data_IF_381024666152
#
_entry.id   IF_381024666152
#
_cell.length_a   1.000
_cell.length_b   1.000
_cell.length_c   1.000
_cell.angle_alpha   90.00
_cell.angle_beta   90.00
_cell.angle_gamma   90.00
#
_symmetry.space_group_name_H-M   'P 1'
#
loop_
_entity.id
_entity.type
_entity.pdbx_description
1 polymer ?
#
# COMPACT_ATOMS: atom_id res chain seq x y z
N UNK A 1 6.24 0.54 -7.82
CA UNK A 1 5.25 0.38 -7.10
C UNK A 1 4.78 1.72 -6.22
N UNK A 2 6.18 2.49 -5.79
CA UNK A 2 5.99 4.14 -5.22
C UNK A 2 5.45 5.07 -6.12
N UNK A 3 6.16 4.78 -7.47
CA UNK A 3 5.92 6.02 -8.36
C UNK A 3 4.31 6.18 -8.87
N UNK A 4 3.32 5.09 -8.67
CA UNK A 4 1.88 5.08 -8.80
C UNK A 4 0.89 6.00 -7.62
N UNK A 5 1.88 5.86 -6.15
CA UNK A 5 1.20 6.15 -5.27
C UNK A 5 0.87 8.13 -5.12
N UNK A 6 1.49 8.53 -6.23
CA UNK A 6 1.09 9.63 -6.46
C UNK A 6 0.54 9.92 -7.92
N UNK A 7 -0.94 9.98 -7.63
CA UNK A 7 -1.50 10.16 -9.16
C UNK A 7 -1.28 11.57 -9.61
N UNK A 8 -0.21 12.30 -9.07
CA UNK A 8 0.30 13.61 -10.35
C UNK A 8 1.65 13.33 -10.99
N UNK A 9 1.84 12.08 -11.19
CA UNK A 9 3.08 11.31 -12.15
C UNK A 9 2.11 11.01 -13.15
N UNK A 10 0.85 10.30 -12.85
CA UNK A 10 0.25 9.78 -14.20
C UNK A 10 -0.10 10.80 -14.94
N UNK A 11 -0.54 12.07 -15.06
CA UNK A 11 -0.50 13.06 -15.74
C UNK A 11 -0.02 13.44 -16.89
N UNK A 12 1.38 13.26 -16.84
CA UNK A 12 2.34 14.08 -17.65
C UNK A 12 2.57 12.95 -18.99
N UNK A 13 2.54 11.60 -18.42
CA UNK A 13 2.52 10.37 -19.27
C UNK A 13 1.67 9.94 -19.96
N UNK A 14 0.03 9.89 -19.96
CA UNK A 14 -1.12 9.80 -20.21
C UNK A 14 -2.16 10.07 -20.31
N UNK A 15 -2.59 11.10 -21.16
CA UNK A 15 -4.38 12.07 -20.72
C UNK A 15 -5.29 10.89 -21.25
N UNK A 16 -4.95 9.68 -21.57
CA UNK A 16 -6.14 9.22 -22.57
C UNK A 16 -6.46 8.05 -20.93
N UNK A 17 -7.54 7.44 -21.26
CA UNK A 17 -8.22 6.18 -20.58
C UNK A 17 -7.62 4.65 -21.03
N UNK A 18 -6.74 4.01 -21.08
CA UNK A 18 -6.48 2.69 -22.17
C UNK A 18 -7.89 2.27 -22.13
N UNK A 19 -8.17 2.18 -23.96
CA UNK A 19 -8.98 1.75 -24.40
C UNK A 19 -8.69 0.17 -25.01
N UNK A 20 -9.51 -0.59 -24.56
CA UNK A 20 -9.93 -1.77 -24.59
C UNK A 20 -10.48 -1.91 -25.88
N UNK A 21 -10.21 -2.10 -26.97
CA UNK A 21 -11.05 -2.01 -28.12
C UNK A 21 -10.26 -2.84 -28.94
N UNK A 22 -11.22 -3.84 -28.72
CA UNK A 22 -11.73 -4.60 -29.85
C UNK A 22 -10.94 -5.62 -30.98
N UNK A 23 -11.37 -6.91 -30.84
CA UNK A 23 -10.76 -7.93 -31.63
C UNK A 23 -9.45 -8.47 -31.45
N UNK A 24 -9.47 -9.61 -31.20
CA UNK A 24 -8.27 -10.92 -31.07
C UNK A 24 -7.66 -11.11 -32.35
N UNK A 25 -6.39 -10.61 -33.21
CA UNK A 25 -5.80 -10.82 -34.15
C UNK A 25 -4.68 -10.37 -33.59
N UNK A 26 -4.01 -11.38 -33.14
CA UNK A 26 -2.25 -11.14 -32.43
C UNK A 26 -1.62 -9.67 -32.79
N UNK A 27 -1.41 -8.71 -31.73
CA UNK A 27 -0.51 -8.13 -31.05
C UNK A 27 -0.38 -7.54 -29.64
N UNK A 28 0.76 -7.89 -29.38
CA UNK A 28 1.55 -7.59 -28.17
C UNK A 28 1.23 -8.24 -27.07
N UNK A 29 1.69 -8.67 -25.64
CA UNK A 29 1.48 -9.25 -24.57
C UNK A 29 1.53 -7.66 -23.71
N UNK A 30 1.94 -6.47 -24.11
CA UNK A 30 2.90 -5.55 -23.01
C UNK A 30 1.84 -4.59 -23.24
N UNK A 31 0.05 -4.70 -22.94
CA UNK A 31 -0.94 -3.98 -22.40
C UNK A 31 -1.33 -3.81 -21.00
N UNK A 32 -0.59 -4.82 -20.50
CA UNK A 32 -0.63 -4.17 -18.82
C UNK A 32 0.10 -3.19 -17.66
N UNK A 33 0.33 -1.84 -18.77
CA UNK A 33 1.46 -1.03 -17.79
C UNK A 33 0.32 0.02 -17.52
N UNK A 34 -0.41 0.10 -17.13
CA UNK A 34 -1.13 1.44 -15.56
C UNK A 34 -1.74 1.24 -14.50
N UNK A 35 -1.21 1.48 -13.54
CA UNK A 35 -2.57 1.65 -12.18
C UNK A 35 -3.37 2.33 -12.38
N UNK A 36 -4.18 1.82 -13.42
CA UNK A 36 -5.34 2.40 -13.87
C UNK A 36 -6.65 1.00 -13.92
N UNK A 37 -7.99 1.60 -13.93
CA UNK A 37 -9.37 0.61 -14.20
C UNK A 37 -9.41 0.23 -15.44
N UNK A 38 -9.57 -0.78 -15.47
CA UNK A 38 -10.07 -1.07 -17.54
C UNK A 38 -10.64 -1.20 -17.46
N UNK A 39 -11.76 -0.32 -18.75
CA UNK A 39 -13.06 -0.56 -18.46
C UNK A 39 -13.98 -1.85 -18.59
N UNK A 40 -13.35 -2.54 -19.14
CA UNK A 40 -14.09 -4.56 -19.03
C UNK A 40 -13.72 -4.87 -17.68
N UNK A 41 -12.75 -4.39 -16.90
CA UNK A 41 -12.68 -5.01 -15.37
C UNK A 41 -13.28 -4.35 -14.55
N UNK A 42 -14.76 -3.37 -14.58
CA UNK A 42 -15.10 -3.22 -13.62
C UNK A 42 -16.38 -4.59 -13.13
N UNK A 43 -16.70 -5.35 -13.96
CA UNK A 43 -17.61 -6.02 -14.50
C UNK A 43 -17.45 -6.96 -13.65
N UNK A 44 -15.69 -7.62 -13.76
CA UNK A 44 -15.37 -8.30 -13.06
C UNK A 44 -15.43 -8.78 -11.28
N UNK A 45 -15.58 -9.25 -10.90
CA UNK A 45 -15.80 -9.90 -9.77
C UNK A 45 -14.70 -9.94 -8.66
N UNK A 46 -14.77 -9.51 -7.92
CA UNK A 46 -13.32 -8.90 -6.89
C UNK A 46 -13.11 -10.68 -5.86
N UNK A 47 -12.38 -11.84 -6.25
CA UNK A 47 -12.38 -12.42 -5.94
C UNK A 47 -10.70 -12.79 -5.67
N UNK A 48 -10.48 -12.68 -4.01
CA UNK A 48 -8.77 -13.05 -3.53
C UNK A 48 -9.14 -14.67 -3.72
N UNK A 49 -10.03 -15.80 -3.54
CA UNK A 49 -9.71 -16.83 -3.25
C UNK A 49 -9.37 -17.49 -4.37
N UNK A 50 -9.41 -16.84 -5.50
CA UNK A 50 -8.75 -17.25 -7.05
C UNK A 50 -7.96 -17.67 -7.27
N UNK A 51 -7.26 -19.00 -7.73
CA UNK A 51 -6.33 -19.41 -7.54
C UNK A 51 -5.48 -18.99 -9.38
N UNK A 52 -4.17 -18.40 -9.39
CA UNK A 52 -4.10 -17.61 -10.76
C UNK A 52 -3.16 -18.98 -11.22
N UNK A 53 -3.48 -18.97 -12.47
CA UNK A 53 -2.51 -19.90 -13.07
C UNK A 53 -0.88 -19.47 -13.33
N UNK A 54 -0.30 -20.29 -13.55
CA UNK A 54 1.26 -19.71 -13.40
C UNK A 54 1.96 -19.02 -14.66
N UNK A 55 1.30 -19.01 -15.84
CA UNK A 55 1.18 -18.00 -16.75
C UNK A 55 0.39 -16.87 -16.42
N UNK A 56 -0.97 -16.38 -15.50
CA UNK A 56 -1.00 -14.94 -15.32
C UNK A 56 -0.02 -14.16 -14.03
N UNK A 57 -0.01 -15.39 -12.85
CA UNK A 57 0.72 -15.24 -11.76
C UNK A 57 1.87 -14.54 -12.42
N UNK A 58 2.90 -15.21 -12.84
CA UNK A 58 4.58 -14.50 -13.50
C UNK A 58 4.10 -13.22 -14.71
N UNK A 59 2.94 -12.87 -15.01
CA UNK A 59 3.03 -12.01 -15.95
C UNK A 59 2.89 -10.67 -15.04
N UNK A 60 1.72 -11.00 -14.07
CA UNK A 60 0.66 -10.48 -13.45
C UNK A 60 2.01 -8.98 -12.31
N UNK A 61 2.78 -8.77 -12.88
CA UNK A 61 3.79 -7.50 -11.73
C UNK A 61 3.10 -6.67 -11.49
N UNK A 62 2.23 -6.33 -11.58
CA UNK A 62 1.59 -5.21 -10.99
C UNK A 62 0.22 -5.67 -9.86
N UNK A 63 -0.44 -6.76 -9.84
CA UNK A 63 -1.06 -7.21 -9.55
C UNK A 63 -2.47 -6.91 -9.85
N UNK A 64 -2.64 -6.31 -11.01
CA UNK A 64 -3.91 -6.24 -12.05
C UNK A 64 -4.72 -7.17 -11.34
N UNK A 65 -4.34 -8.72 -11.93
CA UNK A 65 -5.55 -9.53 -11.47
C UNK A 65 -5.40 -10.00 -10.21
N UNK A 66 -7.17 -9.86 -9.30
CA UNK A 66 -7.29 -10.37 -8.49
C UNK A 66 -7.22 -11.67 -8.16
N UNK A 67 -6.63 -12.49 -7.11
CA UNK A 67 -6.31 -13.84 -7.07
C UNK A 67 -4.88 -14.35 -6.11
N UNK A 68 -4.60 -15.34 -5.97
CA UNK A 68 -3.61 -15.92 -5.42
C UNK A 68 -2.63 -17.01 -6.14
N UNK A 69 -1.30 -16.47 -5.92
CA UNK A 69 -0.49 -17.09 -6.66
C UNK A 69 0.32 -17.54 -6.07
N UNK A 70 0.56 -19.41 -5.83
CA UNK A 70 1.28 -19.74 -4.88
C UNK A 70 3.03 -19.72 -4.67
N UNK A 71 3.63 -19.61 -6.06
CA UNK A 71 4.83 -19.38 -6.24
C UNK A 71 5.49 -17.72 -6.32
N UNK A 72 4.85 -17.11 -5.52
CA UNK A 72 4.75 -15.91 -5.14
C UNK A 72 6.30 -14.95 -4.11
N UNK A 73 6.95 -14.74 -4.91
CA UNK A 73 8.66 -13.96 -4.14
C UNK A 73 8.00 -13.21 -3.76
N UNK A 74 6.49 -12.25 -3.16
CA UNK A 74 6.11 -10.89 -2.41
C UNK A 74 6.99 -11.70 -0.95
N UNK A 75 6.92 -12.46 -0.03
CA UNK A 75 6.78 -12.74 1.02
C UNK A 75 8.08 -12.86 1.17
N UNK A 76 9.31 -13.32 0.15
CA UNK A 76 10.71 -13.35 0.09
C UNK A 76 11.47 -12.26 -0.09
N UNK A 77 10.92 -11.38 -0.77
CA UNK A 77 11.52 -10.01 -1.27
C UNK A 77 11.22 -8.92 0.31
N UNK A 78 9.96 -8.53 0.18
CA UNK A 78 9.17 -7.66 0.72
C UNK A 78 9.28 -7.85 2.44
N UNK A 79 8.94 -9.25 2.57
CA UNK A 79 8.26 -9.70 3.74
C UNK A 79 6.76 -9.75 4.31
N UNK A 80 6.20 -9.14 2.66
CA UNK A 80 4.98 -9.20 3.17
C UNK A 80 3.86 -9.94 1.92
N UNK A 81 2.98 -10.16 2.40
CA UNK A 81 2.14 -11.17 1.39
C UNK A 81 1.62 -10.85 0.10
N UNK A 82 1.48 -11.32 -1.26
CA UNK A 82 1.00 -11.00 -2.64
C UNK A 82 -0.58 -10.63 -2.09
N UNK A 83 -0.91 -11.70 -1.54
CA UNK A 83 -2.58 -10.61 -0.98
C UNK A 83 -2.70 -9.18 -0.40
N UNK A 84 -2.02 -8.78 0.73
CA UNK A 84 -2.03 -7.41 1.23
C UNK A 84 -1.51 -6.45 0.08
N UNK A 85 -0.42 -7.16 -0.73
CA UNK A 85 0.28 -5.93 -1.75
C UNK A 85 -0.99 -6.07 -3.04
N UNK A 86 -1.38 -7.10 -3.37
CA UNK A 86 -2.76 -6.84 -3.70
C UNK A 86 -3.72 -5.75 -3.89
N UNK A 87 -4.20 -5.94 -2.75
CA UNK A 87 -5.17 -5.01 -2.02
C UNK A 87 -4.97 -3.76 -2.06
N UNK A 88 -3.38 -3.69 -1.73
CA UNK A 88 -3.14 -2.32 -2.04
C UNK A 88 -2.91 -1.67 -3.44
N UNK A 89 -2.04 -2.90 -4.75
CA UNK A 89 -2.23 -2.30 -5.53
C UNK A 89 -3.94 -1.47 -6.34
N UNK A 90 -5.05 -2.46 -5.77
CA UNK A 90 -5.81 -2.05 -6.47
C UNK A 90 -6.67 -0.70 -5.78
N UNK A 91 -6.41 -0.54 -4.16
CA UNK A 91 -6.58 0.38 -3.65
C UNK A 91 -5.83 1.64 -4.56
N UNK A 92 -4.76 1.71 -4.88
CA UNK A 92 -3.78 2.92 -5.97
C UNK A 92 -4.95 3.07 -6.76
N UNK A 93 -5.14 2.06 -7.73
CA UNK A 93 -5.68 1.64 -9.24
C UNK A 93 -7.43 2.59 -8.69
N UNK A 94 -8.35 2.22 -8.11
CA UNK A 94 -9.56 2.91 -7.77
C UNK A 94 -9.25 4.19 -7.37
N UNK A 95 -8.02 4.89 -6.32
CA UNK A 95 -7.95 5.99 -6.22
C UNK A 95 -7.10 7.04 -7.49
N UNK A 96 -6.63 6.74 -8.33
CA UNK A 96 -5.96 6.95 -9.21
C UNK A 96 -7.59 7.25 -10.22
N UNK A 97 -8.29 6.25 -10.65
CA UNK A 97 -9.93 6.85 -11.21
C UNK A 97 -10.33 7.61 -11.10
N UNK A 98 -10.28 7.60 -9.36
CA UNK A 98 -11.63 8.27 -9.30
C UNK A 98 -11.20 9.67 -9.28
N UNK A 99 -9.77 10.12 -8.68
CA UNK A 99 -9.16 11.71 -8.92
C UNK A 99 -9.14 12.23 -10.30
N UNK A 100 -9.17 10.97 -11.39
CA UNK A 100 -9.15 11.61 -12.83
C UNK A 100 -10.51 11.52 -13.30
N UNK A 101 -11.56 11.08 -12.56
CA UNK A 101 -12.89 11.49 -12.92
C UNK A 101 -13.47 12.77 -12.25
N UNK A 102 -13.08 12.83 -10.89
CA UNK A 102 -13.54 14.47 -10.49
C UNK A 102 -12.51 15.28 -11.11
N UNK A 103 -11.61 15.40 -12.02
CA UNK A 103 -11.15 16.04 -12.40
C UNK A 103 -11.86 16.30 -14.43
N UNK A 104 -12.27 15.26 -14.51
CA UNK A 104 -13.26 14.74 -16.16
C UNK A 104 -14.34 16.22 -15.94
N UNK A 105 -14.68 16.62 -17.54
CA UNK A 105 -15.72 17.83 -17.20
C UNK A 105 -16.96 17.13 -17.59
N UNK A 106 -16.86 15.59 -17.93
CA UNK A 106 -17.54 14.83 -18.27
C UNK A 106 -18.12 13.53 -17.50
N UNK A 107 -18.96 13.46 -16.40
CA UNK A 107 -18.96 12.18 -15.65
C UNK A 107 -19.76 11.11 -15.87
N UNK A 108 -19.40 10.33 -16.46
CA UNK A 108 -19.96 9.20 -16.67
C UNK A 108 -20.84 8.48 -15.11
N UNK A 109 -22.19 8.28 -14.98
CA UNK A 109 -22.46 8.31 -14.02
C UNK A 109 -22.72 6.57 -13.69
N UNK A 110 -22.65 5.93 -14.80
CA UNK A 110 -22.58 4.32 -14.46
C UNK A 110 -21.01 3.83 -13.98
N UNK A 111 -20.01 4.93 -14.42
CA UNK A 111 -18.35 4.04 -14.17
C UNK A 111 -18.21 4.41 -13.14
N UNK A 112 -18.73 5.75 -12.77
CA UNK A 112 -18.82 6.20 -10.91
C UNK A 112 -19.60 5.08 -10.27
N UNK A 113 -20.86 4.73 -10.31
CA UNK A 113 -21.16 3.64 -9.61
C UNK A 113 -20.72 2.78 -9.49
N UNK A 114 -19.94 2.00 -10.55
CA UNK A 114 -19.11 0.31 -10.80
C UNK A 114 -17.70 1.00 -9.89
N UNK A 115 -17.05 2.16 -10.12
CA UNK A 115 -15.93 2.11 -8.61
C UNK A 115 -16.12 2.31 -7.77
N UNK A 116 -17.41 2.67 -7.08
CA UNK A 116 -18.23 2.87 -5.87
C UNK A 116 -18.54 1.59 -5.30
N UNK A 117 -18.81 0.69 -6.44
CA UNK A 117 -19.01 -0.77 -5.71
C UNK A 117 -18.00 -1.48 -5.55
N UNK A 118 -16.58 -1.75 -6.41
CA UNK A 118 -15.85 -2.39 -6.47
C UNK A 118 -14.91 -1.30 -5.24
N UNK A 119 -14.89 -0.22 -5.09
CA UNK A 119 -14.20 0.25 -3.56
C UNK A 119 -15.17 -0.63 -2.11
N UNK A 120 -16.24 -0.54 -2.21
CA UNK A 120 -16.94 -1.18 -0.95
C UNK A 120 -16.52 -2.59 -0.82
N UNK A 121 -16.36 -3.23 -2.06
CA UNK A 121 -15.51 -4.66 -2.06
C UNK A 121 -14.60 -4.33 -1.48
N UNK A 122 -13.62 -3.84 -2.13
CA UNK A 122 -11.87 -3.82 -1.50
C UNK A 122 -11.75 -3.08 -0.15
N UNK A 123 -13.14 -2.68 0.50
CA UNK A 123 -13.35 -1.91 1.56
C UNK A 123 -13.32 -3.32 2.83
N UNK A 124 -14.39 -4.14 2.55
CA UNK A 124 -14.88 -5.43 2.78
C UNK A 124 -13.61 -6.48 2.81
N UNK A 125 -12.49 -6.77 1.98
CA UNK A 125 -11.45 -7.31 1.74
C UNK A 125 -10.30 -6.71 2.68
N UNK A 126 -10.13 -5.95 2.67
CA UNK A 126 -9.22 -4.93 3.10
C UNK A 126 -9.70 -5.29 5.17
N UNK A 127 -10.86 -4.97 5.63
CA UNK A 127 -11.02 -5.01 6.99
C UNK A 127 -11.11 -6.33 7.42
N UNK A 128 -11.51 -7.39 6.32
CA UNK A 128 -11.41 -9.07 6.89
C UNK A 128 -9.96 -9.21 6.55
N UNK A 129 -9.16 -8.61 6.20
CA UNK A 129 -7.78 -9.17 5.94
C UNK A 129 -6.67 -9.79 7.16
N UNK A 130 -6.60 -11.47 6.90
CA UNK A 130 -5.74 -11.90 8.19
C UNK A 130 -4.57 -12.26 7.81
N UNK A 131 -3.46 -12.20 8.49
CA UNK A 131 -2.06 -12.22 7.93
C UNK A 131 -2.07 -14.43 7.61
N UNK A 132 -1.47 -14.78 6.34
CA UNK A 132 -1.81 -16.39 6.30
C UNK A 132 -1.17 -16.82 7.96
N UNK A 133 -1.93 -18.25 8.26
CA UNK A 133 -1.55 -18.80 9.26
C UNK A 133 -0.43 -19.83 9.53
N UNK A 134 0.32 -19.97 7.75
CA UNK A 134 1.51 -20.47 7.80
C UNK A 134 2.52 -20.01 6.88
N UNK A 135 4.27 -19.10 7.60
CA UNK A 135 4.70 -18.75 6.70
C UNK A 135 4.76 -19.65 5.31
N UNK A 136 4.83 -19.04 4.44
CA UNK A 136 4.74 -19.71 3.02
C UNK A 136 6.49 -20.53 3.03
N UNK A 137 6.22 -21.23 2.17
CA UNK A 137 8.02 -22.02 1.79
C UNK A 137 8.49 -21.27 1.52
N UNK A 138 9.73 -21.02 2.16
CA UNK A 138 10.91 -19.88 1.29
C UNK A 138 11.57 -20.81 0.50
N UNK A 139 11.11 -20.15 -0.73
CA UNK A 139 11.95 -20.53 -1.93
C UNK A 139 13.52 -20.58 -1.87
N UNK A 140 13.65 -19.53 -1.11
CA UNK A 140 15.75 -19.16 -0.85
C UNK A 140 16.24 -19.73 -0.09
N UNK A 141 15.43 -20.16 0.89
CA UNK A 141 16.00 -20.98 2.34
C UNK A 141 17.04 -22.36 1.71
N UNK A 142 18.13 -22.07 1.82
CA UNK A 142 18.77 -23.51 1.69
C UNK A 142 20.08 -23.70 3.11
N UNK A 143 18.92 -23.79 4.08
CA UNK A 143 19.40 -24.48 4.90
C UNK A 143 18.23 -25.54 5.80
N UNK A 144 18.14 -26.40 5.50
CA UNK A 144 17.28 -27.29 6.48
C UNK A 144 18.19 -28.00 7.77
N UNK A 145 17.60 -27.12 8.58
CA UNK A 145 18.25 -27.88 9.56
C UNK A 145 16.21 -27.63 10.66
N UNK A 146 16.01 -28.73 10.79
CA UNK A 146 14.90 -29.14 11.50
C UNK A 146 15.73 -29.31 13.02
N UNK A 147 14.61 -28.22 13.71
CA UNK A 147 14.94 -27.85 15.08
C UNK A 147 13.53 -27.70 15.89
N UNK A 148 13.11 -28.40 16.16
CA UNK A 148 12.12 -28.20 17.68
C UNK A 148 11.33 -27.15 17.41
N UNK A 149 10.00 -27.24 17.79
CA UNK A 149 8.55 -26.52 18.86
C UNK A 149 8.92 -25.95 19.04
N UNK A 150 8.22 -24.80 19.40
CA UNK A 150 7.98 -23.64 20.21
C UNK A 150 8.93 -21.85 20.36
N UNK A 151 9.25 -21.40 19.47
CA UNK A 151 9.48 -19.94 19.51
C UNK A 151 8.98 -19.33 18.11
N UNK A 152 7.90 -18.77 19.10
CA UNK A 152 6.81 -18.05 17.86
C UNK A 152 7.50 -16.92 17.29
N UNK A 153 7.51 -17.24 15.80
CA UNK A 153 8.27 -16.38 14.51
C UNK A 153 7.42 -15.43 14.47
N UNK A 154 6.98 -14.31 15.71
CA UNK A 154 6.31 -13.66 15.55
C UNK A 154 6.46 -12.12 14.62
N UNK A 155 7.93 -11.77 14.42
CA UNK A 155 8.35 -10.77 13.49
C UNK A 155 7.60 -10.58 12.29
N UNK A 156 8.24 -11.30 11.13
CA UNK A 156 7.07 -11.01 10.10
C UNK A 156 5.36 -10.64 10.49
N UNK A 157 5.05 -11.31 11.27
CA UNK A 157 3.71 -10.93 11.37
C UNK A 157 3.19 -9.97 12.08
N UNK A 158 4.30 -9.44 12.71
CA UNK A 158 3.95 -7.83 13.16
C UNK A 158 4.46 -6.73 12.03
N UNK A 159 5.55 -6.80 10.99
CA UNK A 159 5.28 -6.22 10.11
C UNK A 159 4.47 -5.94 8.83
N UNK A 160 3.54 -7.30 8.83
CA UNK A 160 2.61 -7.35 7.85
C UNK A 160 1.45 -6.89 8.35
N UNK A 161 1.20 -6.82 10.02
CA UNK A 161 0.12 -5.82 10.83
C UNK A 161 0.15 -4.62 10.86
N UNK A 162 1.48 -4.05 10.53
CA UNK A 162 1.98 -2.43 10.40
C UNK A 162 1.79 -2.22 9.23
N UNK A 163 1.72 -3.15 7.71
CA UNK A 163 1.41 -2.83 6.54
C UNK A 163 0.26 -2.77 6.48
N UNK A 164 -0.68 -3.50 6.90
CA UNK A 164 -2.21 -4.10 6.99
C UNK A 164 -3.08 -2.44 7.64
N UNK A 165 -2.25 -2.16 8.69
CA UNK A 165 -3.04 -0.60 9.30
C UNK A 165 -2.48 0.68 8.79
N UNK A 166 -1.42 0.82 7.78
CA UNK A 166 -1.36 1.77 6.66
C UNK A 166 -1.94 1.49 5.71
N UNK A 167 -2.18 0.00 5.12
CA UNK A 167 -3.31 0.05 4.02
C UNK A 167 -4.82 0.45 4.65
N UNK A 168 -5.11 0.40 5.60
CA UNK A 168 -6.36 0.96 6.04
C UNK A 168 -6.04 2.24 6.08
N UNK A 169 -4.85 3.25 6.60
CA UNK A 169 -4.92 4.37 6.50
C UNK A 169 -5.27 5.24 5.46
N UNK A 170 -4.19 4.44 4.47
CA UNK A 170 -4.49 4.55 2.60
C UNK A 170 -5.65 4.40 2.13
N UNK A 171 -6.21 3.21 2.41
CA UNK A 171 -7.56 3.63 1.86
C UNK A 171 -8.78 4.16 2.00
N UNK A 172 -8.44 4.95 3.13
CA UNK A 172 -9.82 6.20 4.07
C UNK A 172 -9.22 7.32 3.72
N UNK A 173 -8.31 7.41 3.55
CA UNK A 173 -6.94 8.66 3.20
C UNK A 173 -7.70 9.28 1.64
N UNK A 174 -7.75 7.98 0.76
CA UNK A 174 -7.46 8.40 -0.82
C UNK A 174 -9.37 8.13 -1.46
N UNK A 175 -9.78 7.46 -1.07
CA UNK A 175 -11.16 7.00 -1.63
C UNK A 175 -11.95 7.93 -0.69
N UNK A 176 -12.66 7.76 0.58
CA UNK A 176 -13.73 8.46 1.01
C UNK A 176 -13.00 9.73 1.66
N UNK A 177 -11.54 9.81 1.60
CA UNK A 177 -10.98 10.90 2.14
C UNK A 177 -11.62 11.45 3.78
N UNK A 178 -11.69 10.64 4.84
CA UNK A 178 -12.47 10.52 6.02
C UNK A 178 -11.15 11.70 7.10
N UNK A 179 -11.70 12.07 7.68
CA UNK A 179 -10.71 13.49 8.60
C UNK A 179 -9.68 12.11 9.29
N UNK A 180 -9.06 12.73 9.48
CA UNK A 180 -7.95 11.70 10.49
C UNK A 180 -8.62 11.31 12.13
N UNK A 181 -9.22 12.69 12.32
CA UNK A 181 -9.79 12.35 13.67
C UNK A 181 -10.07 10.55 13.93
N UNK A 182 -10.81 9.88 13.17
CA UNK A 182 -11.23 8.57 13.15
C UNK A 182 -10.63 7.56 13.17
N UNK A 183 -9.36 8.51 12.53
CA UNK A 183 -8.47 7.26 11.75
C UNK A 183 -6.80 7.37 13.22
N UNK A 184 -7.44 7.74 14.23
CA UNK A 184 -5.90 7.66 15.79
C UNK A 184 -5.86 6.56 16.03
N UNK A 185 -6.68 5.01 16.22
CA UNK A 185 -6.70 4.18 16.29
C UNK A 185 -5.75 3.24 15.53
N UNK A 186 -6.18 3.01 14.52
CA UNK A 186 -5.48 2.67 13.16
C UNK A 186 -4.12 3.31 13.49
N UNK A 187 -3.50 4.53 13.57
CA UNK A 187 -2.42 4.94 14.30
C UNK A 187 -1.55 4.40 14.80
N UNK A 188 -2.32 4.54 16.04
CA UNK A 188 -1.70 3.97 17.19
C UNK A 188 -1.17 2.37 17.22
N UNK A 189 -2.19 1.72 16.53
CA UNK A 189 -1.73 0.56 16.30
C UNK A 189 -0.74 -0.28 15.13
N UNK A 190 -0.70 0.88 14.61
CA UNK A 190 0.60 0.44 13.51
C UNK A 190 1.77 1.42 14.08
N UNK A 191 1.84 2.11 14.62
CA UNK A 191 2.99 2.43 15.68
C UNK A 191 3.82 1.12 16.77
N UNK A 192 2.26 0.70 17.43
CA UNK A 192 2.69 -0.52 18.07
C UNK A 192 3.44 -1.90 17.56
N UNK A 193 2.98 -1.88 16.22
CA UNK A 193 3.50 -3.10 15.43
C UNK A 193 4.31 -2.83 14.80
N UNK A 194 4.78 -1.86 14.90
CA UNK A 194 6.05 -1.33 14.19
C UNK A 194 7.17 -1.28 15.17
N UNK A 195 7.45 -0.92 16.08
CA UNK A 195 7.75 -0.84 17.48
C UNK A 195 7.89 -2.50 17.62
N UNK A 196 7.07 -3.10 18.11
CA UNK A 196 7.70 -4.44 18.16
C UNK A 196 7.84 -5.31 17.34
N UNK A 197 8.01 -5.20 16.21
CA UNK A 197 8.52 -5.76 14.73
C UNK A 197 10.12 -5.39 14.77
N UNK A 198 10.35 -4.29 15.30
CA UNK A 198 12.22 -3.75 15.30
C UNK A 198 12.47 -4.47 16.23
N UNK A 199 11.80 -4.18 17.69
CA UNK A 199 12.65 -5.05 19.08
C UNK A 199 12.83 -6.62 18.57
N UNK A 200 11.67 -7.02 18.01
CA UNK A 200 12.06 -8.65 17.98
C UNK A 200 13.45 -8.74 16.98
N UNK A 201 13.57 -7.55 15.96
CA UNK A 201 14.34 -7.87 15.13
C UNK A 201 16.00 -7.60 15.84
N UNK A 202 15.97 -6.93 16.92
CA UNK A 202 16.97 -6.28 17.21
C UNK A 202 17.94 -7.72 17.88
N UNK A 203 17.05 -8.59 18.05
CA UNK A 203 17.30 -9.96 18.82
C UNK A 203 17.83 -10.64 17.88
N UNK A 204 17.83 -10.69 16.58
CA UNK A 204 17.71 -11.40 15.90
C UNK A 204 19.25 -10.92 14.70
N UNK A 205 20.56 -11.99 14.04
CA UNK A 205 21.38 -11.68 13.70
C UNK A 205 21.43 -10.88 12.06
N UNK A 206 19.65 -11.01 11.81
CA UNK A 206 19.17 -10.81 10.50
C UNK A 206 19.44 -9.68 9.78
N UNK A 207 19.42 -9.34 8.98
CA UNK A 207 19.39 -8.01 7.86
C UNK A 207 18.51 -6.77 8.44
N UNK A 208 19.06 -5.44 8.70
CA UNK A 208 17.92 -4.59 8.40
C UNK A 208 17.33 -3.80 7.44
N UNK A 209 16.64 -5.05 7.24
CA UNK A 209 15.42 -4.29 6.13
C UNK A 209 13.89 -3.54 6.87
N UNK A 210 14.16 -3.11 6.66
CA UNK A 210 13.21 -2.00 7.27
C UNK A 210 12.16 -1.60 5.94
N UNK A 211 10.73 -1.53 5.87
CA UNK A 211 10.18 -0.80 4.96
C UNK A 211 9.36 0.28 5.67
N UNK A 212 9.86 1.50 5.10
CA UNK A 212 9.03 3.13 5.36
C UNK A 212 8.17 3.37 5.13
N UNK A 213 7.36 2.37 3.88
CA UNK A 213 5.80 3.00 3.64
C UNK A 213 4.83 2.63 4.65
N UNK A 214 4.75 1.90 5.62
CA UNK A 214 3.22 1.98 6.90
C UNK A 214 3.84 3.12 8.05
N UNK A 215 4.99 3.21 8.34
CA UNK A 215 5.61 4.22 9.34
C UNK A 215 5.35 5.81 8.93
N UNK A 216 5.36 5.93 6.97
CA UNK A 216 5.18 7.05 6.36
C UNK A 216 3.72 7.59 6.92
N UNK A 217 3.02 6.49 6.19
CA UNK A 217 0.92 6.93 6.32
C UNK A 217 1.03 6.70 8.25
N UNK A 218 1.43 6.21 8.60
CA UNK A 218 1.09 6.64 10.25
C UNK A 218 1.78 7.84 10.94
N UNK A 219 2.51 8.18 10.46
CA UNK A 219 3.21 9.64 10.80
C UNK A 219 2.56 10.41 9.80
N UNK A 220 1.74 10.92 8.55
CA UNK A 220 1.30 11.72 8.07
C UNK A 220 -0.23 11.64 8.47
N UNK A 221 -0.85 10.45 9.33
CA UNK A 221 -2.50 10.75 9.52
C UNK A 221 -1.93 10.72 11.47
N UNK A 222 -1.16 10.94 11.92
CA UNK A 222 -0.98 11.75 13.07
C UNK A 222 -1.31 12.65 13.68
N UNK A 223 -2.69 12.90 14.80
CA UNK A 223 -2.47 13.95 15.16
C UNK A 223 -2.37 14.49 17.04
N UNK A 224 -2.69 13.19 17.52
CA UNK A 224 -2.11 13.14 18.77
C UNK A 224 -0.28 13.27 18.69
N UNK A 225 0.20 14.25 19.81
CA UNK A 225 1.28 14.66 19.77
C UNK A 225 2.35 13.69 20.20
N UNK A 226 1.53 12.51 21.27
CA UNK A 226 2.22 11.46 21.23
C UNK A 226 2.60 10.38 20.54
N UNK A 227 1.81 10.67 19.66
CA UNK A 227 1.69 9.43 18.13
C UNK A 227 2.81 10.41 17.51
N UNK A 228 2.85 12.00 17.21
CA UNK A 228 3.76 12.30 16.11
C UNK A 228 5.09 12.42 16.87
N UNK A 229 5.36 11.97 18.13
CA UNK A 229 6.47 12.25 18.72
C UNK A 229 7.09 10.61 18.12
N UNK A 230 6.67 9.37 18.93
CA UNK A 230 6.56 8.20 18.51
C UNK A 230 7.04 7.77 17.01
N UNK A 231 6.16 8.47 16.17
CA UNK A 231 6.70 7.93 14.84
C UNK A 231 7.52 8.55 14.14
N UNK A 232 7.84 9.89 14.56
CA UNK A 232 9.16 10.79 14.49
C UNK A 232 10.18 10.42 14.92
N UNK A 233 10.77 9.96 16.07
CA UNK A 233 11.38 9.03 16.83
C UNK A 233 11.80 7.49 16.34
N UNK A 234 10.45 6.99 15.09
CA UNK A 234 11.11 5.59 14.82
C UNK A 234 11.01 6.05 13.27
N UNK A 235 10.55 7.21 12.85
CA UNK A 235 11.30 7.30 11.33
C UNK A 235 12.93 7.27 11.40
N UNK A 236 13.50 8.56 12.11
CA UNK A 236 14.53 9.01 12.21
C UNK A 236 15.43 8.07 13.01
N UNK A 237 15.22 6.98 14.15
CA UNK A 237 16.03 5.85 14.16
C UNK A 237 16.12 4.77 13.35
N UNK A 238 15.12 4.44 12.62
CA UNK A 238 15.31 3.62 11.48
C UNK A 238 15.78 3.94 10.20
N UNK A 239 16.08 5.29 9.77
CA UNK A 239 16.63 5.97 9.03
C UNK A 239 18.25 5.75 8.82
N UNK A 240 18.27 6.08 10.62
CA UNK A 240 19.76 5.77 10.71
C UNK A 240 20.26 4.48 10.99
N UNK A 241 19.56 3.67 11.35
CA UNK A 241 19.67 2.09 11.35
C UNK A 241 19.84 1.55 9.99
N UNK A 242 19.21 2.30 8.66
CA UNK A 242 19.54 1.47 7.57
C UNK A 242 20.14 2.42 6.48
N UNK A 243 20.95 3.43 6.81
CA UNK A 243 20.98 4.82 6.31
C UNK A 243 20.70 5.14 5.23
N UNK A 244 19.41 4.92 5.47
CA UNK A 244 18.12 5.35 4.24
C UNK A 244 17.63 6.71 4.60
N UNK A 245 17.79 7.80 3.40
CA UNK A 245 17.47 8.79 3.94
C UNK A 245 16.70 9.51 3.62
N UNK A 246 15.71 8.46 2.41
CA UNK A 246 14.18 8.25 2.57
C UNK A 246 13.12 8.47 3.69
N UNK A 247 13.79 7.83 4.73
CA UNK A 247 13.04 7.65 6.22
C UNK A 247 13.20 9.90 6.61
N UNK A 248 14.46 10.27 6.52
CA UNK A 248 14.44 11.68 7.10
C UNK A 248 13.37 12.40 6.09
N UNK A 249 12.93 12.39 4.96
CA UNK A 249 12.38 13.10 4.14
C UNK A 249 11.05 12.61 4.69
N UNK A 250 10.51 11.50 4.69
CA UNK A 250 9.24 11.46 4.69
C UNK A 250 8.94 11.86 5.74
N UNK A 251 9.79 12.00 7.63
CA UNK A 251 9.70 12.93 8.66
C UNK A 251 9.47 13.94 8.77
N UNK A 252 9.92 14.82 7.64
CA UNK A 252 9.92 15.77 7.12
C UNK A 252 8.40 16.28 6.79
N UNK A 253 8.23 15.23 5.40
CA UNK A 253 6.77 15.38 4.88
C UNK A 253 5.38 15.19 5.94
N UNK A 254 5.45 14.47 7.06
CA UNK A 254 4.58 14.41 7.95
C UNK A 254 4.57 15.62 8.91
N UNK A 255 5.88 16.28 9.75
CA UNK A 255 5.82 17.52 9.73
C UNK A 255 4.61 18.61 9.02
N UNK A 256 5.04 18.75 7.89
CA UNK A 256 4.53 19.62 6.83
C UNK A 256 2.77 19.65 7.26
N UNK A 257 2.31 17.91 6.84
CA UNK A 257 1.41 17.90 7.08
C UNK A 257 0.28 17.94 8.36
N UNK A 258 1.88 18.16 9.77
CA UNK A 258 0.58 19.02 11.11
C UNK A 258 0.76 19.85 11.05
N UNK A 259 1.81 20.43 10.39
CA UNK A 259 1.92 22.21 10.45
C UNK A 259 0.77 22.90 9.59
N UNK A 260 0.32 22.04 8.36
CA UNK A 260 -0.50 22.31 7.56
C UNK A 260 -2.10 22.52 8.41
N UNK A 261 -2.25 21.35 8.98
CA UNK A 261 -3.68 20.89 9.50
C UNK A 261 -4.06 21.95 10.69
N UNK A 262 -2.60 22.35 11.47
CA UNK A 262 -2.81 22.96 12.52
C UNK A 262 -3.23 24.85 12.21
N UNK A 263 -2.46 24.89 11.25
CA UNK A 263 -2.76 26.20 10.63
C UNK A 263 -4.12 26.10 9.63
N UNK A 264 -4.59 25.13 9.22
CA UNK A 264 -5.70 25.51 8.52
C UNK A 264 -7.21 24.91 9.27
N UNK A 265 -6.60 24.31 10.68
CA UNK A 265 -7.54 23.64 11.65
C UNK A 265 -8.77 22.75 10.52
N UNK A 266 -8.26 21.93 9.58
CA UNK A 266 -8.91 21.09 8.79
C UNK A 266 -8.14 19.71 9.28
N UNK A 267 -8.81 18.73 9.56
CA UNK A 267 -8.12 17.39 9.90
C UNK A 267 -8.02 16.50 8.44
N UNK A 268 -9.06 17.01 7.81
CA UNK A 268 -9.44 16.45 5.97
C UNK A 268 -8.36 16.14 5.16
N UNK A 269 -7.20 17.76 5.69
CA UNK A 269 -6.05 18.07 5.03
C UNK A 269 -4.96 16.63 4.76
N UNK A 270 -4.75 16.36 3.24
CA UNK A 270 -4.20 15.02 3.36
C UNK A 270 -3.06 15.29 3.01
N UNK A 271 -1.96 14.68 2.85
CA UNK A 271 -0.54 14.25 2.87
C UNK A 271 -0.41 14.44 1.44
N UNK A 272 -1.43 14.32 0.33
CA UNK A 272 -1.24 14.15 -1.09
C UNK A 272 -1.40 15.56 -1.53
N UNK A 273 -2.39 16.57 -0.39
CA UNK A 273 -2.66 18.28 -0.77
C UNK A 273 -1.51 19.04 0.10
N UNK A 274 -1.05 18.84 1.01
CA UNK A 274 0.20 19.04 0.96
C UNK A 274 1.42 19.03 0.28
N UNK A 275 1.38 17.74 -0.89
CA UNK A 275 2.52 17.84 -1.56
C UNK A 275 2.23 17.88 -2.88
N UNK A 276 1.14 18.37 -2.90
CA UNK A 276 0.90 18.81 -4.51
C UNK A 276 1.85 20.03 -5.20
N UNK A 277 2.26 20.84 -4.46
CA UNK A 277 2.88 21.55 -4.39
C UNK A 277 4.98 21.23 -4.82
N UNK A 278 5.40 20.21 -4.42
CA UNK A 278 6.80 19.64 -4.62
C UNK A 278 6.48 18.29 -5.10
N UNK A 279 7.50 18.02 -5.93
CA UNK A 279 7.25 16.32 -6.78
C UNK A 279 8.01 16.05 -5.57
N UNK A 280 6.85 15.21 -5.61
CA UNK A 280 7.21 13.95 -4.49
C UNK A 280 8.62 12.93 -4.83
N UNK A 281 9.54 13.10 -4.07
CA UNK A 281 10.71 12.84 -4.45
C UNK A 281 9.83 11.12 -3.85
N UNK A 282 10.10 9.98 -5.09
CA UNK A 282 9.43 8.77 -4.87
C UNK A 282 9.70 8.07 -3.72
N UNK A 283 9.29 7.78 -2.29
CA UNK A 283 9.95 6.85 -1.79
C UNK A 283 10.52 5.28 -1.98
N UNK A 284 11.28 5.34 -3.20
CA UNK A 284 12.06 4.24 -3.76
C UNK A 284 13.15 4.00 -2.68
N UNK A 285 13.01 2.81 -1.60
CA UNK A 285 14.36 2.08 -1.44
C UNK A 285 14.24 0.76 -2.12
#
# INVERSE_FOLDING_TARGET
>A
MAESTCGCALLDICPDRPCSSLMAIESSPLSLRSFRVAHDSLDEEIDLSLQKSDEVGHNDIHLEVMGQWKDTLYPDIYGVPESLMTLLSQTIRIANERELLHRSTTVDTNVLQDLEKRASLLEQYILSWEPPSRPHPSLISHSAIESSEDSDNHTPHLLMRAMHQALILFYYRRIPNISALILQDTVRNCLDFLQRSDNARAESVSNDTAILWPGFFAACEALDPDLQRGLLDWLITTGHRTSLSSFSAAAKTAQMVWDARDKAKDHTLSWFDVMRHERCPIIAT
#
